data_IF_668318177262
#
_entry.id   IF_668318177262
#
_cell.length_a   1.000
_cell.length_b   1.000
_cell.length_c   1.000
_cell.angle_alpha   90.00
_cell.angle_beta   90.00
_cell.angle_gamma   90.00
#
_symmetry.space_group_name_H-M   'P 1'
#
loop_
_entity.id
_entity.type
_entity.pdbx_description
1 polymer ?
#
# COMPACT_ATOMS: atom_id res chain seq x y z
N UNK A 1 -21.35 -3.92 30.19
CA UNK A 1 -21.61 -2.90 31.68
C UNK A 1 -21.98 -1.84 31.13
N UNK A 2 -21.13 -1.07 30.02
CA UNK A 2 -20.97 0.17 29.39
C UNK A 2 -23.06 0.26 28.57
N UNK A 3 -23.15 -0.82 28.02
CA UNK A 3 -24.17 -0.39 27.68
C UNK A 3 -25.81 -0.49 28.47
N UNK A 4 -25.40 -1.42 29.65
CA UNK A 4 -26.53 -1.53 30.67
C UNK A 4 -26.40 -0.04 31.57
N UNK A 5 -25.33 0.41 31.61
CA UNK A 5 -25.64 1.92 32.15
C UNK A 5 -26.15 2.91 30.92
N UNK A 6 -25.74 2.95 29.87
CA UNK A 6 -26.11 3.89 29.09
C UNK A 6 -27.83 3.52 28.73
N UNK A 7 -28.00 2.99 28.85
CA UNK A 7 -30.01 1.85 27.85
C UNK A 7 -30.20 2.55 29.33
N UNK A 8 -29.88 1.97 30.93
CA UNK A 8 -31.07 2.55 31.87
C UNK A 8 -30.77 4.08 32.58
N UNK A 9 -29.74 5.01 32.18
CA UNK A 9 -29.69 6.12 32.31
C UNK A 9 -30.40 7.03 31.29
N UNK A 10 -31.07 6.40 29.86
CA UNK A 10 -31.67 6.85 29.22
C UNK A 10 -32.65 6.81 29.09
N UNK A 11 -33.15 5.21 29.65
CA UNK A 11 -35.00 5.15 30.25
C UNK A 11 -34.82 5.92 31.29
N UNK A 12 -33.59 6.03 32.76
CA UNK A 12 -34.21 6.95 33.68
C UNK A 12 -34.76 8.34 33.36
N UNK A 13 -33.60 9.09 32.34
CA UNK A 13 -33.98 10.11 31.99
C UNK A 13 -35.01 11.02 31.55
N UNK A 14 -35.73 9.46 30.39
CA UNK A 14 -36.69 9.70 30.01
C UNK A 14 -38.36 9.90 30.61
N UNK A 15 -38.18 9.00 31.86
CA UNK A 15 -39.03 8.66 32.94
C UNK A 15 -39.37 9.98 33.75
N UNK A 16 -37.76 10.56 33.52
CA UNK A 16 -37.94 12.09 34.69
C UNK A 16 -38.72 12.92 33.83
N UNK A 17 -38.96 12.84 32.38
CA UNK A 17 -39.08 13.75 31.64
C UNK A 17 -40.83 13.74 31.13
N UNK A 18 -40.92 12.50 31.04
CA UNK A 18 -42.54 11.81 30.39
C UNK A 18 -43.32 11.79 31.26
N UNK A 19 -44.44 12.25 30.92
CA UNK A 19 -45.92 12.05 31.53
C UNK A 19 -46.36 10.50 30.64
N UNK A 20 -46.00 10.13 29.82
CA UNK A 20 -46.71 9.44 29.05
C UNK A 20 -46.39 7.53 29.74
N UNK A 21 -47.18 7.25 30.52
CA UNK A 21 -47.16 6.03 30.65
C UNK A 21 -47.23 5.04 29.85
N UNK A 22 -48.00 4.96 29.05
CA UNK A 22 -48.15 3.96 28.27
C UNK A 22 -46.46 3.55 27.10
N UNK A 23 -46.08 4.95 27.16
CA UNK A 23 -44.30 4.87 26.49
C UNK A 23 -43.65 4.25 27.05
N UNK A 24 -43.58 5.21 28.62
CA UNK A 24 -42.66 4.66 30.00
C UNK A 24 -43.18 2.87 29.80
N UNK A 25 -43.98 2.40 29.53
CA UNK A 25 -44.25 1.09 29.77
C UNK A 25 -43.11 0.30 28.66
N UNK A 26 -44.05 0.63 27.63
CA UNK A 26 -43.00 0.43 26.40
C UNK A 26 -41.34 0.38 26.39
N UNK A 27 -41.20 1.44 26.95
CA UNK A 27 -39.44 1.65 27.09
C UNK A 27 -39.03 0.62 27.58
N UNK A 28 -39.53 0.26 29.27
CA UNK A 28 -39.20 -0.18 30.06
C UNK A 28 -38.97 -1.86 29.44
N UNK A 29 -40.46 -2.45 28.78
CA UNK A 29 -40.23 -3.94 28.26
C UNK A 29 -39.38 -3.78 26.79
N UNK A 30 -39.04 -2.82 25.91
CA UNK A 30 -37.91 -2.90 25.64
C UNK A 30 -36.30 -2.77 25.90
N UNK A 31 -36.18 -2.71 27.35
CA UNK A 31 -34.67 -2.51 27.60
C UNK A 31 -34.31 -3.68 28.18
N UNK A 32 -34.05 -4.48 28.19
CA UNK A 32 -33.17 -5.71 28.05
C UNK A 32 -33.15 -5.95 26.60
N UNK A 33 -34.19 -6.06 25.46
CA UNK A 33 -34.07 -6.46 24.01
C UNK A 33 -32.74 -4.89 23.23
N UNK A 34 -32.96 -4.19 23.86
CA UNK A 34 -32.00 -2.87 24.14
C UNK A 34 -30.67 -2.96 24.15
N UNK A 35 -30.64 -3.54 25.10
CA UNK A 35 -29.10 -3.98 25.73
C UNK A 35 -28.59 -4.92 24.80
N UNK A 36 -29.30 -5.85 24.90
CA UNK A 36 -28.70 -6.96 23.96
C UNK A 36 -28.31 -6.39 22.78
N UNK A 37 -29.46 -5.71 22.20
CA UNK A 37 -28.75 -5.73 20.95
C UNK A 37 -28.01 -4.39 21.27
N UNK A 38 -27.44 -3.71 21.67
CA UNK A 38 -26.17 -2.89 21.81
C UNK A 38 -24.71 -3.70 22.52
N UNK A 39 -25.12 -4.61 22.68
CA UNK A 39 -24.18 -5.49 23.27
C UNK A 39 -23.59 -6.15 22.27
N UNK A 40 -24.54 -6.78 21.57
CA UNK A 40 -24.22 -7.34 20.40
C UNK A 40 -23.37 -6.47 19.03
N UNK A 41 -23.94 -5.13 19.12
CA UNK A 41 -23.26 -4.39 17.87
C UNK A 41 -22.09 -4.27 18.26
N UNK A 42 -21.56 -3.88 19.72
CA UNK A 42 -19.96 -3.74 20.26
C UNK A 42 -19.52 -5.28 19.99
N UNK A 43 -19.83 -6.14 19.71
CA UNK A 43 -18.90 -7.56 19.61
C UNK A 43 -19.01 -7.81 17.81
N UNK A 44 -19.76 -7.37 17.43
CA UNK A 44 -20.26 -7.29 16.26
C UNK A 44 -18.56 -6.73 14.97
N UNK A 45 -17.97 -7.78 14.37
CA UNK A 45 -16.95 -7.19 13.41
C UNK A 45 -17.66 -5.82 12.59
N UNK A 46 -16.88 -5.45 12.62
CA UNK A 46 -17.34 -3.53 11.57
C UNK A 46 -16.51 -3.91 10.29
N UNK A 47 -15.95 -4.93 10.14
CA UNK A 47 -15.49 -5.34 8.74
C UNK A 47 -16.20 -6.63 8.31
N UNK A 48 -16.99 -6.30 7.18
CA UNK A 48 -17.73 -6.77 6.77
C UNK A 48 -17.79 -6.90 4.80
N UNK A 49 -18.12 -8.20 4.35
CA UNK A 49 -17.64 -8.80 2.95
C UNK A 49 -18.70 -7.70 1.91
N UNK A 50 -18.40 -7.14 1.07
CA UNK A 50 -19.27 -6.08 0.04
C UNK A 50 -19.07 -6.63 -1.43
N UNK A 51 -19.98 -6.27 -2.03
CA UNK A 51 -20.42 -6.83 -3.39
C UNK A 51 -19.36 -5.46 -3.87
N UNK A 52 -18.24 -5.66 -5.10
CA UNK A 52 -17.81 -5.22 -5.66
C UNK A 52 -18.66 -4.86 -7.19
N UNK A 53 -18.91 -3.44 -6.91
CA UNK A 53 -19.96 -2.82 -8.29
C UNK A 53 -19.24 -1.95 -8.99
N UNK A 54 -18.40 -1.24 -8.88
CA UNK A 54 -17.55 -0.04 -9.27
C UNK A 54 -16.87 -0.19 -10.52
N UNK A 55 -16.60 -1.27 -10.99
CA UNK A 55 -15.32 -1.35 -12.40
C UNK A 55 -14.46 -1.30 -12.54
N UNK A 56 -13.72 -1.20 -11.18
CA UNK A 56 -12.46 -1.52 -11.17
C UNK A 56 -11.79 -2.55 -9.87
N UNK A 57 -11.32 -3.27 -10.53
CA UNK A 57 -10.90 -4.58 -9.65
C UNK A 57 -9.94 -4.31 -8.81
N UNK A 58 -8.80 -3.68 -9.05
CA UNK A 58 -7.68 -3.65 -7.48
C UNK A 58 -8.86 -1.98 -6.76
N UNK A 59 -9.69 -1.98 -6.23
CA UNK A 59 -10.45 -1.13 -5.88
C UNK A 59 -9.25 -0.68 -4.49
N UNK A 60 -9.10 0.44 -4.10
CA UNK A 60 -8.35 1.09 -3.06
C UNK A 60 -9.30 0.63 -1.48
N UNK A 61 -10.23 1.31 -1.56
CA UNK A 61 -11.15 1.15 -0.78
C UNK A 61 -11.63 -0.28 -0.19
N UNK A 62 -11.63 -0.93 -1.12
CA UNK A 62 -12.24 -2.26 -1.10
C UNK A 62 -11.69 -3.69 -1.20
N UNK A 63 -10.39 -3.40 -0.06
CA UNK A 63 -9.18 -4.25 -0.33
C UNK A 63 -8.20 -4.53 -1.54
N UNK A 64 -8.11 -3.97 -2.26
CA UNK A 64 -7.45 -4.05 -3.46
C UNK A 64 -7.49 -5.64 -3.85
N UNK A 65 -5.73 -6.71 -3.98
CA UNK A 65 -6.38 -7.79 -4.53
C UNK A 65 -6.62 -9.07 -3.60
N UNK A 66 -7.54 -9.60 -4.33
CA UNK A 66 -8.47 -10.70 -3.62
C UNK A 66 -7.72 -11.85 -3.34
N UNK A 67 -7.49 -11.82 -2.09
CA UNK A 67 -6.73 -14.04 -1.86
C UNK A 67 -7.97 -14.79 -2.25
N UNK A 68 -7.31 -15.87 -3.10
CA UNK A 68 -8.28 -17.17 -3.25
C UNK A 68 -8.36 -17.78 -2.10
N UNK A 69 -9.52 -18.39 -2.28
CA UNK A 69 -10.01 -19.42 -1.52
C UNK A 69 -9.27 -20.58 -0.59
N UNK A 70 -8.57 -21.09 -1.71
CA UNK A 70 -7.25 -22.18 -1.27
C UNK A 70 -6.13 -21.65 -0.60
N UNK A 71 -5.95 -20.50 -0.93
CA UNK A 71 -4.47 -19.59 -0.05
C UNK A 71 -4.93 -19.14 1.24
N UNK A 72 -6.55 -18.70 1.14
CA UNK A 72 -7.01 -18.15 2.48
C UNK A 72 -7.11 -19.44 3.52
N UNK A 73 -7.67 -20.24 3.05
CA UNK A 73 -7.69 -21.76 4.14
C UNK A 73 -6.38 -21.87 4.52
N UNK A 74 -5.14 -21.90 3.61
CA UNK A 74 -3.84 -22.17 4.24
C UNK A 74 -3.75 -21.00 5.07
N UNK A 75 -3.61 -19.98 5.04
CA UNK A 75 -3.31 -18.45 5.85
C UNK A 75 -3.93 -19.31 7.41
N UNK A 76 -5.32 -19.35 7.14
CA UNK A 76 -5.96 -19.70 8.38
C UNK A 76 -5.59 -20.82 9.05
N UNK A 77 -4.70 -21.62 8.65
CA UNK A 77 -4.06 -22.65 9.07
C UNK A 77 -2.91 -22.20 9.91
N UNK A 78 -2.14 -21.41 9.12
CA UNK A 78 -0.71 -20.71 9.60
C UNK A 78 -1.09 -19.77 11.22
N UNK A 79 -1.59 -18.92 10.43
CA UNK A 79 -2.35 -17.61 11.75
C UNK A 79 -3.22 -18.11 13.05
N UNK A 80 -3.88 -19.74 12.78
CA UNK A 80 -4.44 -20.32 13.94
C UNK A 80 -3.53 -20.88 14.93
N UNK A 81 -2.25 -21.25 14.55
CA UNK A 81 -1.35 -21.91 15.42
C UNK A 81 0.32 -21.09 15.31
N UNK A 82 1.02 -22.35 16.50
CA UNK A 82 2.31 -21.94 15.69
C UNK A 82 3.16 -21.97 14.65
N UNK A 83 3.90 -20.94 13.96
CA UNK A 83 4.51 -21.16 12.82
C UNK A 83 6.09 -20.74 12.49
N UNK A 84 6.95 -21.60 11.48
CA UNK A 84 8.07 -21.24 11.45
C UNK A 84 9.12 -19.82 10.84
N UNK A 85 8.19 -19.16 10.92
CA UNK A 85 7.90 -17.47 10.54
C UNK A 85 9.18 -17.36 10.51
N UNK A 86 10.50 -17.45 11.76
CA UNK A 86 11.27 -16.74 11.63
C UNK A 86 11.99 -17.74 12.41
N UNK A 87 11.73 -19.54 11.95
CA UNK A 87 13.20 -20.46 12.76
C UNK A 87 12.57 -21.24 11.60
N UNK A 88 14.57 -21.57 11.14
CA UNK A 88 14.53 -22.57 10.00
C UNK A 88 14.55 -23.98 10.77
N UNK A 89 13.70 -24.72 10.65
CA UNK A 89 13.68 -25.97 10.88
C UNK A 89 14.48 -27.55 10.63
N UNK A 90 15.31 -26.78 9.70
CA UNK A 90 16.42 -28.28 8.92
C UNK A 90 17.77 -27.57 9.94
N UNK A 91 17.83 -26.15 10.13
CA UNK A 91 19.12 -25.95 11.19
C UNK A 91 18.66 -25.63 12.57
N UNK A 92 17.53 -25.53 12.79
CA UNK A 92 17.16 -25.74 14.09
C UNK A 92 17.09 -24.38 14.73
N UNK A 93 17.50 -23.28 14.35
CA UNK A 93 17.68 -22.28 14.44
C UNK A 93 16.95 -21.34 14.20
N UNK A 94 17.24 -19.74 14.20
CA UNK A 94 16.44 -18.60 14.15
C UNK A 94 17.01 -18.05 12.59
N UNK A 95 15.42 -18.51 11.92
CA UNK A 95 15.65 -18.13 10.06
C UNK A 95 15.06 -16.63 9.96
N UNK A 96 14.85 -16.38 8.41
CA UNK A 96 14.60 -14.88 7.92
C UNK A 96 13.55 -15.13 7.31
N UNK A 97 12.49 -14.40 7.50
CA UNK A 97 11.42 -14.03 7.11
C UNK A 97 11.16 -14.11 5.97
N UNK A 98 12.06 -13.63 4.99
CA UNK A 98 11.71 -13.45 3.23
C UNK A 98 12.55 -14.73 2.52
N UNK A 99 13.05 -15.30 3.39
CA UNK A 99 13.56 -17.06 2.70
C UNK A 99 12.51 -17.64 2.29
N UNK A 100 10.86 -17.75 3.10
CA UNK A 100 10.06 -18.19 2.44
C UNK A 100 9.32 -17.91 1.30
N UNK A 101 9.79 -17.01 0.44
CA UNK A 101 9.24 -16.28 -0.45
C UNK A 101 10.15 -15.52 -1.42
N UNK A 102 11.33 -15.30 -1.03
CA UNK A 102 12.27 -14.80 -1.86
C UNK A 102 12.69 -15.45 -2.98
N UNK A 103 12.98 -16.69 -2.80
CA UNK A 103 13.56 -17.78 -4.52
C UNK A 103 12.15 -17.61 -5.10
N UNK A 104 10.98 -17.76 -4.93
CA UNK A 104 9.55 -17.59 -5.32
C UNK A 104 9.84 -16.59 -6.08
N UNK A 105 9.89 -15.41 -5.89
CA UNK A 105 9.88 -13.68 -6.09
C UNK A 105 10.65 -13.50 -7.30
N UNK A 106 12.30 -13.67 -6.57
CA UNK A 106 13.15 -14.06 -7.97
C UNK A 106 13.14 -14.89 -9.18
N UNK A 107 12.38 -16.25 -9.24
CA UNK A 107 12.14 -17.13 -10.12
C UNK A 107 10.69 -16.20 -10.73
N UNK A 108 9.73 -15.54 -10.63
CA UNK A 108 9.16 -14.94 -11.25
C UNK A 108 9.46 -14.00 -12.03
N UNK A 109 10.15 -13.10 -11.18
CA UNK A 109 10.36 -11.62 -11.48
C UNK A 109 11.78 -11.31 -12.49
N UNK A 110 12.42 -12.47 -12.38
CA UNK A 110 14.17 -12.78 -12.92
C UNK A 110 15.12 -12.17 -12.47
N UNK A 111 15.01 -10.68 -10.86
CA UNK A 111 15.24 -10.48 -10.07
C UNK A 111 16.42 -11.20 -9.14
N UNK A 112 17.97 -11.27 -8.82
CA UNK A 112 18.96 -11.69 -8.39
C UNK A 112 18.49 -11.79 -6.91
N UNK A 113 17.78 -10.81 -6.00
CA UNK A 113 17.25 -10.79 -4.60
C UNK A 113 15.74 -10.21 -4.70
N UNK A 114 14.81 -10.57 -3.96
CA UNK A 114 13.78 -9.71 -3.11
C UNK A 114 13.20 -9.84 -2.09
N UNK A 115 12.91 -8.73 -1.75
CA UNK A 115 12.65 -8.60 -0.73
C UNK A 115 11.15 -7.83 -0.58
N UNK A 116 9.77 -8.26 0.31
CA UNK A 116 8.97 -7.76 0.79
C UNK A 116 8.49 -7.08 1.65
N UNK A 117 7.36 -5.97 1.56
CA UNK A 117 7.82 -5.24 2.95
C UNK A 117 6.03 -4.63 2.96
N UNK A 118 5.40 -4.17 4.20
CA UNK A 118 4.32 -3.96 4.21
C UNK A 118 3.46 -3.11 3.81
N UNK A 119 4.72 -1.97 3.42
CA UNK A 119 4.13 -0.82 2.32
C UNK A 119 5.30 -0.22 2.01
N UNK A 120 5.19 1.09 0.86
CA UNK A 120 5.34 1.86 0.72
C UNK A 120 7.29 1.42 0.44
N UNK A 121 7.65 0.34 -0.31
CA UNK A 121 8.88 -0.31 -0.41
C UNK A 121 10.17 0.65 -1.16
N UNK A 122 9.94 1.97 -2.16
CA UNK A 122 9.99 2.80 -2.32
C UNK A 122 10.92 3.69 -1.22
N UNK A 123 9.91 4.08 -0.71
CA UNK A 123 10.56 4.87 0.61
C UNK A 123 11.84 4.37 1.16
N UNK A 124 11.38 3.14 1.89
CA UNK A 124 12.36 2.30 2.48
C UNK A 124 13.66 2.07 1.62
N UNK A 125 13.64 1.80 0.42
CA UNK A 125 14.68 2.04 -0.73
C UNK A 125 15.67 3.63 -0.83
N UNK A 126 14.60 4.39 -0.95
CA UNK A 126 15.20 5.37 -0.95
C UNK A 126 16.37 6.09 0.49
N UNK A 127 15.43 5.99 1.34
CA UNK A 127 15.87 6.02 2.49
C UNK A 127 17.36 5.36 3.06
N UNK A 128 17.49 3.63 2.99
CA UNK A 128 18.22 2.92 3.15
C UNK A 128 19.66 3.23 1.79
N UNK A 129 19.34 3.91 0.84
CA UNK A 129 20.46 4.01 -0.06
C UNK A 129 20.96 5.49 -0.48
N UNK A 130 19.88 6.33 -0.15
CA UNK A 130 19.77 7.74 -0.79
C UNK A 130 20.08 8.97 0.05
N UNK A 131 19.98 8.61 1.57
CA UNK A 131 19.82 9.59 2.73
C UNK A 131 20.82 10.51 2.60
N UNK A 132 20.36 11.82 2.33
CA UNK A 132 21.30 12.97 2.23
C UNK A 132 22.15 12.99 1.10
N UNK A 133 21.48 12.41 0.23
CA UNK A 133 22.52 12.63 -1.18
C UNK A 133 21.18 12.46 -2.16
N UNK A 134 21.53 13.17 -3.72
CA UNK A 134 20.74 13.59 -4.78
C UNK A 134 19.97 12.60 -5.38
N UNK A 135 18.78 12.79 -5.61
CA UNK A 135 18.49 11.70 -6.46
C UNK A 135 17.12 12.43 -7.36
N UNK A 136 18.07 12.27 -8.58
CA UNK A 136 17.12 12.89 -10.06
C UNK A 136 16.12 12.08 -10.44
N UNK A 137 15.03 12.84 -10.65
CA UNK A 137 13.64 12.52 -11.12
C UNK A 137 12.93 13.58 -11.90
N UNK A 138 12.62 12.71 -13.03
CA UNK A 138 11.77 13.60 -14.47
C UNK A 138 10.52 14.13 -13.55
N UNK A 139 10.73 15.47 -13.61
CA UNK A 139 9.13 16.78 -13.43
C UNK A 139 8.28 16.18 -13.86
N UNK A 140 7.85 15.31 -15.09
CA UNK A 140 6.32 14.89 -15.60
C UNK A 140 6.45 13.40 -15.12
N UNK A 141 7.46 13.01 -13.54
CA UNK A 141 6.76 12.20 -13.14
C UNK A 141 6.36 12.04 -11.27
N UNK A 142 6.53 13.31 -11.29
CA UNK A 142 5.77 13.89 -10.16
C UNK A 142 4.56 13.76 -9.45
N UNK A 143 3.66 12.23 -9.23
CA UNK A 143 2.71 12.05 -9.28
C UNK A 143 2.40 12.07 -7.88
N UNK A 144 0.91 12.80 -7.58
CA UNK A 144 -0.10 12.10 -6.08
C UNK A 144 -1.09 11.10 -6.48
N UNK A 145 -0.83 10.37 -6.08
CA UNK A 145 -1.43 8.67 -5.41
C UNK A 145 -2.79 9.01 -4.75
N UNK A 146 -3.63 8.75 -4.58
CA UNK A 146 -4.64 8.92 -3.14
C UNK A 146 -4.20 8.92 -2.08
N UNK A 147 -4.91 9.79 -1.43
CA UNK A 147 -4.55 9.80 0.43
C UNK A 147 -3.54 11.09 -0.01
N UNK A 148 -3.24 11.50 -0.58
CA UNK A 148 -1.94 13.22 -0.66
C UNK A 148 -0.85 12.11 -0.52
N UNK A 149 -0.47 11.19 -0.91
CA UNK A 149 0.89 10.26 -1.74
C UNK A 149 1.76 11.19 -2.56
N UNK A 150 2.56 11.98 -2.49
CA UNK A 150 3.05 12.40 -3.20
C UNK A 150 4.57 11.92 -3.70
N UNK A 151 4.97 11.95 -4.38
CA UNK A 151 6.20 11.49 -4.31
C UNK A 151 7.37 12.61 -4.29
N UNK A 152 7.70 13.90 -4.12
CA UNK A 152 8.42 14.76 -3.70
C UNK A 152 8.18 14.64 -2.14
N UNK A 153 7.23 13.89 -0.88
CA UNK A 153 6.97 13.80 0.19
C UNK A 153 8.03 12.73 0.52
N UNK A 154 7.80 11.69 -0.14
CA UNK A 154 8.07 10.63 -0.32
C UNK A 154 9.74 10.72 -0.17
N UNK A 155 10.15 11.20 -1.14
CA UNK A 155 11.66 11.66 -1.21
C UNK A 155 12.41 12.08 -0.34
N UNK A 156 11.40 13.58 0.36
CA UNK A 156 11.76 14.23 1.60
C UNK A 156 11.67 13.44 3.09
N UNK A 157 10.80 12.60 2.83
CA UNK A 157 10.24 11.87 4.35
C UNK A 157 12.09 10.74 4.25
N UNK A 158 11.84 10.40 3.12
CA UNK A 158 13.43 9.17 3.11
C UNK A 158 14.43 9.59 3.71
N UNK A 159 14.73 11.16 3.27
CA UNK A 159 15.75 11.97 3.61
C UNK A 159 16.74 11.60 2.51
N UNK A 160 16.30 12.15 1.45
CA UNK A 160 16.75 11.64 -0.17
C UNK A 160 16.38 13.36 -0.27
N UNK A 161 17.69 13.86 -1.20
CA UNK A 161 17.77 15.30 -1.61
C UNK A 161 17.23 15.11 -2.97
N UNK A 162 15.79 15.40 -3.44
CA UNK A 162 15.67 15.50 -5.02
C UNK A 162 15.99 16.47 -6.07
N UNK A 163 16.37 16.04 -6.80
CA UNK A 163 16.90 16.92 -7.87
C UNK A 163 15.13 16.50 -8.92
N UNK A 164 14.78 17.41 -8.94
CA UNK A 164 13.70 17.54 -10.29
C UNK A 164 14.59 18.03 -11.86
N UNK A 165 14.29 17.42 -12.58
CA UNK A 165 14.83 17.72 -14.05
C UNK A 165 13.48 17.60 -15.49
N UNK A 166 13.97 18.17 -16.71
CA UNK A 166 13.40 18.20 -17.50
C UNK A 166 12.26 19.39 -17.02
N UNK A 167 11.20 19.53 -18.21
CA UNK A 167 9.89 20.02 -17.98
C UNK A 167 8.84 19.07 -17.76
N UNK A 168 7.56 19.88 -17.52
CA UNK A 168 6.19 18.65 -16.97
C UNK A 168 5.66 18.33 -18.14
N UNK A 169 6.36 17.97 -19.76
CA UNK A 169 5.64 17.27 -20.54
C UNK A 169 6.75 16.65 -21.25
N UNK A 170 8.61 17.27 -21.13
CA UNK A 170 9.59 16.41 -21.64
C UNK A 170 10.29 16.34 -20.64
N UNK A 171 11.04 15.16 -20.63
CA UNK A 171 12.51 14.70 -20.14
C UNK A 171 13.49 14.15 -20.77
N UNK A 172 14.53 14.40 -21.33
CA UNK A 172 15.43 13.80 -22.32
C UNK A 172 16.18 13.27 -21.56
N UNK A 173 16.89 11.80 -21.95
CA UNK A 173 18.44 11.28 -20.90
C UNK A 173 19.55 12.69 -20.63
N UNK A 174 19.78 13.18 -21.35
CA UNK A 174 20.98 14.62 -21.41
C UNK A 174 20.81 15.14 -20.35
N UNK A 175 19.53 15.84 -19.55
CA UNK A 175 18.60 16.19 -18.42
C UNK A 175 19.07 15.68 -17.26
N UNK A 176 18.59 13.64 -17.03
CA UNK A 176 19.65 12.69 -16.50
C UNK A 176 21.29 12.92 -16.26
N UNK A 177 22.17 12.78 -17.29
CA UNK A 177 23.06 12.45 -17.42
C UNK A 177 24.13 14.05 -16.77
N UNK A 178 23.31 14.98 -17.37
CA UNK A 178 23.67 16.48 -16.94
C UNK A 178 23.59 16.78 -14.94
N UNK A 179 22.31 16.19 -14.59
CA UNK A 179 21.94 16.41 -13.22
C UNK A 179 23.06 15.46 -12.22
N UNK A 180 23.55 14.32 -12.91
CA UNK A 180 24.72 13.46 -12.20
C UNK A 180 25.67 14.26 -11.33
N UNK A 181 25.73 14.22 -9.97
CA UNK A 181 27.17 14.84 -9.79
C UNK A 181 27.72 14.04 -8.68
N UNK A 182 28.27 14.33 -8.18
CA UNK A 182 29.11 13.37 -6.80
C UNK A 182 27.95 12.80 -5.58
N UNK A 183 27.50 13.81 -5.49
CA UNK A 183 26.30 13.48 -4.39
C UNK A 183 24.88 12.54 -4.71
N UNK A 184 25.15 12.24 -6.26
CA UNK A 184 23.77 11.34 -6.84
C UNK A 184 24.29 10.21 -6.58
N UNK A 185 22.94 9.40 -5.60
CA UNK A 185 22.93 8.07 -5.05
C UNK A 185 22.40 7.16 -6.01
N UNK A 186 21.24 7.73 -6.68
CA UNK A 186 20.13 6.86 -7.38
C UNK A 186 19.87 7.87 -8.41
N UNK A 187 19.21 7.35 -9.79
CA UNK A 187 18.45 7.41 -10.61
C UNK A 187 17.06 6.99 -10.51
N UNK A 188 16.40 8.20 -10.46
CA UNK A 188 14.56 7.56 -10.00
C UNK A 188 14.07 7.75 -11.64
N UNK A 189 12.99 7.03 -11.45
CA UNK A 189 11.99 6.68 -12.70
C UNK A 189 10.09 6.77 -11.94
N UNK A 190 9.78 7.17 -12.17
CA UNK A 190 8.40 7.02 -11.36
C UNK A 190 7.28 6.26 -12.53
N UNK A 191 6.24 5.48 -12.60
CA UNK A 191 5.19 5.26 -13.17
C UNK A 191 4.07 6.13 -13.11
N UNK A 192 3.33 6.31 -13.98
CA UNK A 192 2.33 7.97 -13.97
C UNK A 192 1.41 6.91 -14.17
N UNK A 193 1.11 6.32 -13.13
CA UNK A 193 -0.25 5.58 -13.02
C UNK A 193 -1.60 6.38 -13.27
N UNK A 194 -1.81 7.09 -12.93
CA UNK A 194 -3.17 8.02 -12.29
C UNK A 194 -3.41 8.96 -13.29
N UNK A 195 -2.60 9.25 -14.14
CA UNK A 195 -2.88 10.53 -15.17
C UNK A 195 -1.83 9.87 -16.43
N UNK A 196 -2.03 11.18 -17.89
CA UNK A 196 -1.25 10.74 -18.78
C UNK A 196 -1.26 12.75 -19.38
N UNK A 197 -0.04 12.67 -20.22
CA UNK A 197 0.37 13.91 -20.61
C UNK A 197 0.20 13.48 -21.64
N UNK A 198 -0.62 14.52 -22.64
CA UNK A 198 -0.83 13.82 -24.17
C UNK A 198 -0.59 15.65 -25.08
N UNK A 199 0.17 14.96 -26.09
CA UNK A 199 0.79 16.61 -26.95
C UNK A 199 1.96 16.45 -27.32
N UNK A 200 2.87 17.22 -27.56
CA UNK A 200 4.33 16.89 -27.50
C UNK A 200 5.08 16.84 -25.84
N UNK A 201 5.08 15.45 -26.63
CA UNK A 201 5.72 14.39 -24.86
C UNK A 201 7.08 13.86 -25.36
N UNK A 202 8.00 13.44 -24.37
CA UNK A 202 9.25 12.84 -24.31
C UNK A 202 9.23 12.06 -22.73
N UNK A 203 9.46 10.60 -22.80
CA UNK A 203 10.01 10.32 -21.48
C UNK A 203 11.02 9.82 -21.67
N UNK A 204 12.14 8.93 -20.57
CA UNK A 204 13.46 8.65 -20.59
C UNK A 204 12.51 7.07 -20.70
N UNK A 205 13.15 5.90 -21.50
CA UNK A 205 12.63 4.73 -21.11
C UNK A 205 13.30 4.03 -19.43
N UNK A 206 12.86 3.07 -19.19
CA UNK A 206 13.47 2.60 -17.62
C UNK A 206 15.06 1.77 -18.53
N UNK A 207 15.09 1.26 -19.56
CA UNK A 207 15.80 0.94 -20.47
C UNK A 207 17.32 1.36 -20.67
N UNK A 208 16.73 2.99 -21.31
CA UNK A 208 17.81 3.84 -21.41
C UNK A 208 18.17 4.57 -19.81
N UNK A 209 17.71 4.25 -18.74
CA UNK A 209 17.75 4.95 -17.43
C UNK A 209 18.97 3.79 -16.94
N UNK A 210 18.54 2.93 -17.19
CA UNK A 210 19.22 1.74 -16.82
C UNK A 210 20.71 1.82 -17.02
N UNK A 211 20.99 1.70 -18.71
CA UNK A 211 22.03 2.15 -19.47
C UNK A 211 23.03 3.25 -18.69
N UNK A 212 22.37 4.46 -18.72
CA UNK A 212 23.10 5.90 -17.92
C UNK A 212 23.75 5.53 -16.98
N UNK A 213 22.77 4.59 -16.03
CA UNK A 213 23.20 4.03 -14.99
C UNK A 213 24.25 3.35 -14.80
N UNK A 214 23.98 2.28 -14.87
CA UNK A 214 25.13 1.47 -15.54
C UNK A 214 26.60 2.16 -16.17
N UNK A 215 26.67 2.89 -17.02
CA UNK A 215 27.88 3.39 -17.55
C UNK A 215 28.59 4.62 -16.25
N UNK A 216 27.65 5.04 -15.33
CA UNK A 216 28.37 5.91 -14.36
C UNK A 216 28.05 5.04 -13.27
N UNK A 217 28.14 3.72 -12.92
CA UNK A 217 28.12 3.15 -11.49
C UNK A 217 27.05 3.57 -10.49
N UNK A 218 26.12 4.04 -11.07
CA UNK A 218 24.53 4.44 -10.22
C UNK A 218 23.78 3.91 -10.02
N UNK A 219 22.98 3.61 -9.16
CA UNK A 219 21.80 2.34 -9.25
C UNK A 219 20.40 3.12 -9.82
N UNK A 220 19.75 2.75 -10.37
CA UNK A 220 18.71 3.10 -11.15
C UNK A 220 17.29 2.75 -9.74
N UNK A 221 16.70 3.41 -9.56
CA UNK A 221 15.24 2.77 -8.62
C UNK A 221 13.76 2.88 -9.86
N UNK A 222 13.40 1.98 -9.95
CA UNK A 222 11.72 2.21 -10.34
C UNK A 222 10.89 1.59 -9.70
N UNK A 223 9.73 3.25 -9.16
CA UNK A 223 8.83 3.04 -8.78
C UNK A 223 7.77 2.63 -9.91
N UNK A 224 7.34 1.36 -10.05
CA UNK A 224 6.35 0.65 -10.84
C UNK A 224 4.89 0.33 -10.22
N UNK A 225 4.23 1.27 -8.89
CA UNK A 225 3.16 1.40 -8.36
C UNK A 225 2.49 0.23 -8.36
N UNK A 226 1.60 -0.48 -9.00
CA UNK A 226 1.50 -1.66 -9.12
C UNK A 226 2.22 -2.91 -9.42
N UNK A 227 2.52 -2.64 -10.45
CA UNK A 227 3.60 -3.49 -11.53
C UNK A 227 2.34 -4.50 -11.48
N UNK A 228 2.99 -5.46 -12.90
CA UNK A 228 2.60 -6.74 -13.84
C UNK A 228 4.00 -8.07 -13.51
N UNK A 229 3.43 -9.14 -13.18
CA UNK A 229 4.67 -10.07 -12.63
C UNK A 229 4.38 -10.77 -14.02
N UNK A 230 3.34 -10.79 -14.61
CA UNK A 230 2.95 -11.74 -15.96
C UNK A 230 3.11 -10.54 -17.54
N UNK A 231 3.56 -11.63 -18.27
CA UNK A 231 3.07 -11.21 -19.26
C UNK A 231 1.26 -10.98 -19.83
N UNK A 232 1.51 -9.86 -20.13
CA UNK A 232 -0.20 -9.74 -20.74
C UNK A 232 -0.62 -10.05 -22.11
N UNK A 233 0.56 -9.54 -23.22
CA UNK A 233 0.23 -9.49 -24.52
C UNK A 233 -0.13 -10.83 -24.84
N UNK A 234 0.14 -12.35 -24.39
CA UNK A 234 -0.58 -13.05 -24.76
C UNK A 234 -2.27 -13.26 -25.02
N UNK A 235 -2.60 -12.02 -24.16
CA UNK A 235 -4.04 -12.25 -23.76
C UNK A 235 -4.73 -10.96 -24.31
N UNK A 236 -3.72 -10.24 -25.22
CA UNK A 236 -4.37 -8.79 -25.75
C UNK A 236 -4.67 -7.42 -25.53
N UNK A 237 -3.91 -7.72 -23.73
CA UNK A 237 -4.12 -6.32 -22.95
C UNK A 237 -2.36 -5.98 -23.64
N UNK A 238 -2.13 -4.16 -23.14
CA UNK A 238 -1.41 -3.89 -23.20
C UNK A 238 -0.39 -3.52 -21.97
#
# INVERSE_FOLDING_TARGET
VDCIRERTEALREFIGKSEDETEIIRRTESLLPDIAAAAGKLFSPNLKPVINATGTVLHTNLGRALISRKHAEHLMAIVSGYSNLEYDLEAGARGERYSHFEKLLCRITGAEAAMAVNNNAVMLTLSALCRGGEVPVSRGELVEIGGKFRVPDVMAQSGAIMVDLGTTNKTHLSDYANAISEQTRALSKVHTSNYRIVGFTESVSPAALAELGRSRSIPVIEDLGSGCLVDLAPLGLR
#
